data_IF_587122867886
#
_entry.id   IF_587122867886
#
_cell.length_a   1.000
_cell.length_b   1.000
_cell.length_c   1.000
_cell.angle_alpha   90.00
_cell.angle_beta   90.00
_cell.angle_gamma   90.00
#
_symmetry.space_group_name_H-M   'P 1'
#
loop_
_entity.id
_entity.type
_entity.pdbx_description
1 polymer ?
#
# COMPACT_ATOMS: atom_id res chain seq x y z
N UNK A 1 33.87 10.43 -1.76
CA UNK A 1 32.58 10.76 -1.40
C UNK A 1 32.11 9.43 -0.76
N UNK A 2 31.47 8.19 -0.42
CA UNK A 2 30.93 7.32 -0.34
C UNK A 2 29.53 7.32 -0.59
N UNK A 3 28.79 6.66 -1.12
CA UNK A 3 27.21 6.72 -1.40
C UNK A 3 26.86 5.09 -0.88
N UNK A 4 25.71 5.52 -0.24
CA UNK A 4 25.16 4.46 0.40
C UNK A 4 23.82 3.99 -0.72
N UNK A 5 23.52 3.04 -1.35
CA UNK A 5 22.02 2.47 -2.15
C UNK A 5 21.57 1.29 -1.31
N UNK A 6 20.65 2.34 -0.97
CA UNK A 6 19.41 1.34 -0.43
C UNK A 6 18.45 0.55 -1.15
N UNK A 7 18.38 -0.51 -1.16
CA UNK A 7 16.90 -0.97 -2.41
C UNK A 7 16.37 -1.98 -1.34
N UNK A 8 14.90 -1.32 -1.40
CA UNK A 8 13.84 -2.24 -0.90
C UNK A 8 13.11 -2.93 -1.92
N UNK A 9 12.94 -4.54 -2.29
CA UNK A 9 12.25 -5.34 -2.96
C UNK A 9 10.80 -5.46 -1.97
N UNK A 10 10.11 -5.05 -2.16
CA UNK A 10 8.60 -5.55 -1.93
C UNK A 10 7.93 -6.33 -2.11
N UNK A 11 7.64 -7.37 -1.41
CA UNK A 11 6.57 -8.44 -2.03
C UNK A 11 7.80 -9.45 -2.21
N UNK A 12 9.07 -8.98 -2.73
CA UNK A 12 9.95 -10.24 -2.66
C UNK A 12 10.11 -11.80 -1.86
N UNK A 13 10.19 -11.33 -0.76
CA UNK A 13 9.97 -12.55 0.10
C UNK A 13 8.66 -13.57 0.13
N UNK A 14 9.20 -15.11 0.27
CA UNK A 14 8.48 -16.38 -0.14
C UNK A 14 8.88 -16.94 1.01
N UNK A 15 7.08 -17.71 1.19
CA UNK A 15 7.08 -18.58 2.52
C UNK A 15 7.62 -19.67 2.26
N UNK A 16 8.14 -20.78 3.58
CA UNK A 16 8.73 -22.17 3.46
C UNK A 16 7.60 -23.25 2.79
N UNK A 17 6.96 -22.52 2.08
CA UNK A 17 6.12 -23.81 1.13
C UNK A 17 6.93 -24.29 -0.11
N UNK A 18 7.65 -25.07 -0.33
CA UNK A 18 7.74 -25.52 -1.79
C UNK A 18 6.31 -25.94 -2.60
N UNK A 19 6.84 -25.51 -4.21
CA UNK A 19 5.62 -25.68 -4.90
C UNK A 19 6.43 -27.51 -5.80
N UNK A 20 5.01 -28.08 -6.00
CA UNK A 20 5.70 -29.38 -6.92
C UNK A 20 5.69 -28.96 -8.33
N UNK A 21 5.64 -27.75 -8.47
CA UNK A 21 5.80 -27.65 -10.04
C UNK A 21 6.68 -27.40 -10.47
N UNK A 22 7.42 -26.67 -9.36
CA UNK A 22 8.93 -26.21 -9.09
C UNK A 22 9.77 -26.96 -8.66
N UNK A 23 9.40 -28.33 -8.91
CA UNK A 23 10.34 -29.25 -8.18
C UNK A 23 10.74 -29.57 -7.00
N UNK A 24 9.57 -29.19 -6.02
CA UNK A 24 9.52 -28.71 -4.47
C UNK A 24 10.78 -27.94 -3.73
N UNK A 25 10.70 -26.31 -4.48
CA UNK A 25 11.47 -25.34 -4.91
C UNK A 25 10.45 -24.37 -4.17
N UNK A 26 10.60 -23.02 -3.58
CA UNK A 26 10.09 -21.60 -3.68
C UNK A 26 9.91 -21.15 -4.90
N UNK A 27 9.08 -20.34 -5.17
CA UNK A 27 8.98 -19.42 -6.38
C UNK A 27 10.56 -18.64 -6.38
N UNK A 28 10.96 -18.23 -4.86
CA UNK A 28 12.69 -17.67 -5.07
C UNK A 28 13.76 -18.26 -5.11
N UNK A 29 14.02 -19.15 -4.62
CA UNK A 29 14.66 -20.56 -4.99
C UNK A 29 14.43 -21.19 -6.23
N UNK A 30 13.35 -21.16 -7.16
CA UNK A 30 13.12 -21.80 -8.57
C UNK A 30 13.75 -20.42 -9.25
N UNK A 31 13.60 -19.24 -9.48
CA UNK A 31 13.61 -18.00 -9.90
C UNK A 31 15.34 -18.01 -10.61
N UNK A 32 15.74 -17.50 -11.73
CA UNK A 32 17.22 -17.02 -11.79
C UNK A 32 17.50 -15.69 -11.20
N UNK A 33 18.22 -15.78 -10.28
CA UNK A 33 18.60 -14.24 -9.58
C UNK A 33 20.02 -14.49 -9.66
N UNK A 34 20.57 -14.23 -10.89
CA UNK A 34 22.22 -14.45 -10.78
C UNK A 34 22.43 -13.45 -9.93
N UNK A 35 22.31 -12.28 -10.12
CA UNK A 35 22.93 -10.75 -9.09
C UNK A 35 22.49 -10.75 -7.85
N UNK A 36 21.34 -11.56 -7.17
CA UNK A 36 20.93 -11.52 -5.83
C UNK A 36 21.95 -12.50 -5.51
N UNK A 37 22.46 -13.65 -5.95
CA UNK A 37 22.79 -14.87 -5.71
C UNK A 37 24.30 -14.23 -5.27
N UNK A 38 24.41 -13.22 -6.10
CA UNK A 38 26.18 -12.61 -5.79
C UNK A 38 26.33 -12.09 -4.94
N UNK A 39 25.44 -11.18 -4.71
CA UNK A 39 25.26 -10.22 -3.47
C UNK A 39 25.24 -11.07 -2.33
N UNK A 40 24.17 -11.86 -2.09
CA UNK A 40 24.18 -12.91 -1.14
C UNK A 40 25.66 -13.49 -0.38
N UNK A 41 26.25 -14.10 -1.24
CA UNK A 41 27.86 -14.74 -1.67
C UNK A 41 28.54 -13.90 -1.40
N UNK A 42 28.88 -12.76 -1.64
CA UNK A 42 29.95 -11.68 -1.71
C UNK A 42 29.51 -10.93 -0.05
N UNK A 43 28.17 -10.60 0.21
CA UNK A 43 27.99 -9.67 1.16
C UNK A 43 27.57 -10.57 2.80
N UNK A 44 26.65 -10.22 3.42
CA UNK A 44 26.00 -10.61 4.72
C UNK A 44 24.75 -10.31 4.81
N UNK A 45 24.32 -11.48 5.03
CA UNK A 45 22.96 -11.75 4.73
C UNK A 45 22.50 -12.14 6.08
N UNK A 46 21.21 -11.94 6.33
CA UNK A 46 19.92 -12.28 7.83
C UNK A 46 18.82 -11.84 7.59
N UNK A 47 18.43 -12.61 8.52
CA UNK A 47 16.62 -11.85 8.99
C UNK A 47 16.61 -10.42 9.65
N UNK A 48 15.32 -9.84 9.32
CA UNK A 48 14.92 -9.04 10.11
C UNK A 48 13.84 -8.82 10.29
N UNK A 49 13.08 -8.59 12.29
CA UNK A 49 11.78 -8.34 11.69
C UNK A 49 11.47 -7.05 11.69
N UNK A 50 10.39 -6.97 10.48
CA UNK A 50 10.48 -5.55 9.92
C UNK A 50 10.17 -3.93 10.96
N UNK A 51 9.05 -4.66 11.80
CA UNK A 51 8.57 -3.82 12.40
C UNK A 51 8.67 -4.20 14.17
N UNK A 52 8.13 -6.03 14.25
CA UNK A 52 8.87 -6.38 15.03
C UNK A 52 7.99 -8.04 15.43
N UNK A 53 8.60 -8.51 15.99
CA UNK A 53 8.27 -10.35 15.96
C UNK A 53 6.90 -10.38 16.04
N UNK A 54 6.21 -11.28 15.40
CA UNK A 54 4.26 -11.60 15.63
C UNK A 54 4.16 -10.61 14.54
N UNK A 55 4.60 -9.67 14.53
CA UNK A 55 4.06 -8.21 13.47
C UNK A 55 3.92 -8.52 11.78
N UNK A 56 3.08 -8.78 11.01
CA UNK A 56 2.85 -8.96 10.08
C UNK A 56 1.93 -7.20 9.32
N UNK A 57 3.43 -6.70 9.77
CA UNK A 57 3.56 -5.46 8.54
C UNK A 57 2.94 -4.91 7.25
N UNK A 58 2.08 -4.05 6.66
CA UNK A 58 1.89 -3.64 5.42
C UNK A 58 3.06 -3.14 5.01
N UNK A 59 3.59 -2.44 3.92
CA UNK A 59 4.60 -1.83 3.45
C UNK A 59 4.91 -0.18 3.78
N UNK A 60 3.43 0.43 4.42
CA UNK A 60 3.61 1.82 5.05
C UNK A 60 4.19 1.85 6.20
N UNK A 61 3.84 1.08 7.38
CA UNK A 61 4.50 0.58 8.76
C UNK A 61 5.89 0.24 8.50
N UNK A 62 6.06 -0.81 7.24
CA UNK A 62 7.13 -1.32 7.29
C UNK A 62 8.44 -0.18 6.91
N UNK A 63 7.55 0.23 5.69
CA UNK A 63 8.83 1.38 5.62
C UNK A 63 9.46 2.50 6.11
N UNK A 64 8.57 2.94 7.15
CA UNK A 64 8.95 3.67 8.52
C UNK A 64 10.08 3.07 9.28
N UNK A 65 9.63 1.64 9.33
CA UNK A 65 10.54 1.50 10.30
C UNK A 65 12.00 0.71 9.87
N UNK A 66 11.68 0.73 8.45
CA UNK A 66 13.45 0.53 7.47
C UNK A 66 13.62 1.65 7.39
N UNK A 67 13.15 2.76 7.51
CA UNK A 67 14.04 4.25 7.07
C UNK A 67 14.70 4.43 8.45
N UNK A 68 14.48 3.47 9.51
CA UNK A 68 14.89 4.04 11.47
C UNK A 68 14.10 4.66 11.88
N UNK A 69 12.79 5.25 11.34
CA UNK A 69 12.05 5.49 12.98
C UNK A 69 11.01 4.38 13.70
N UNK A 70 10.79 4.75 14.55
CA UNK A 70 10.40 4.23 15.61
C UNK A 70 8.52 4.03 14.84
N UNK A 71 8.24 2.99 14.21
CA UNK A 71 7.13 2.83 13.36
C UNK A 71 5.54 3.00 14.48
N UNK A 72 5.96 1.97 15.45
CA UNK A 72 4.76 1.81 16.87
C UNK A 72 3.96 3.13 17.05
N UNK A 73 5.01 4.57 17.25
CA UNK A 73 5.03 6.00 17.72
C UNK A 73 4.21 6.60 16.81
N UNK A 74 5.22 7.01 15.70
CA UNK A 74 4.67 7.66 14.78
C UNK A 74 3.93 6.90 13.31
N UNK A 75 3.69 6.14 13.32
CA UNK A 75 2.74 5.37 12.45
C UNK A 75 0.98 5.66 12.52
N UNK A 76 0.48 6.68 12.01
CA UNK A 76 -1.05 7.00 11.70
C UNK A 76 -1.81 6.11 11.11
N UNK A 77 -2.00 5.37 10.21
CA UNK A 77 -2.32 4.61 9.31
C UNK A 77 -2.55 5.14 7.80
N UNK A 78 -2.20 4.56 6.98
CA UNK A 78 -1.79 5.38 5.80
C UNK A 78 -2.87 5.77 4.69
N UNK A 79 -4.03 5.99 5.42
CA UNK A 79 -5.26 7.39 5.04
C UNK A 79 -4.34 8.85 5.09
N UNK A 80 -3.59 9.12 6.08
CA UNK A 80 -2.67 10.44 6.17
C UNK A 80 -1.36 10.72 5.09
N UNK A 81 -1.01 9.43 5.02
CA UNK A 81 0.06 9.09 4.33
C UNK A 81 0.18 9.72 2.71
N UNK A 82 -1.02 8.58 2.52
CA UNK A 82 -1.88 8.60 1.27
C UNK A 82 -2.43 10.20 0.59
N UNK A 83 -2.93 10.86 1.47
CA UNK A 83 -3.56 12.00 1.11
C UNK A 83 -2.76 13.21 1.22
N UNK A 84 -1.09 12.92 1.90
CA UNK A 84 -0.18 13.60 2.08
C UNK A 84 0.61 13.83 0.52
N UNK A 85 0.68 12.40 -0.10
CA UNK A 85 1.28 11.86 -1.31
C UNK A 85 0.49 12.80 -1.87
N UNK A 86 -0.92 13.01 -2.17
CA UNK A 86 -1.94 13.54 -3.32
C UNK A 86 -1.78 15.03 -3.12
N UNK A 87 -1.04 15.62 -1.76
CA UNK A 87 -1.45 16.92 -1.74
C UNK A 87 -2.19 17.96 -0.82
N UNK A 88 -3.24 16.50 -0.09
CA UNK A 88 -3.99 16.66 0.87
C UNK A 88 -3.37 17.42 1.88
N UNK A 89 -4.05 18.94 2.40
CA UNK A 89 -3.58 19.12 3.43
C UNK A 89 -4.49 18.68 4.97
N UNK A 90 -4.19 17.91 5.58
CA UNK A 90 -4.77 17.47 7.13
C UNK A 90 -4.31 18.35 8.46
N UNK A 91 -4.99 18.88 8.78
CA UNK A 91 -5.32 19.33 9.90
C UNK A 91 -5.65 18.40 11.20
N UNK A 92 -4.85 19.07 12.69
CA UNK A 92 -5.47 18.24 13.83
C UNK A 92 -6.86 18.21 13.98
N UNK A 93 -7.07 17.08 14.25
CA UNK A 93 -9.12 16.77 14.47
C UNK A 93 -8.96 16.32 12.81
N UNK A 94 -8.67 16.15 11.34
CA UNK A 94 -9.38 15.59 10.54
C UNK A 94 -9.06 14.18 10.37
N UNK A 95 -10.21 13.30 9.67
CA UNK A 95 -9.82 11.89 9.69
C UNK A 95 -9.64 11.48 8.46
N UNK A 96 -8.37 10.98 7.80
CA UNK A 96 -8.02 10.40 6.53
C UNK A 96 -7.95 8.93 6.47
N UNK A 97 -8.67 8.62 5.58
CA UNK A 97 -9.26 7.12 5.27
C UNK A 97 -8.80 6.70 3.62
N UNK A 98 -7.94 5.74 3.41
CA UNK A 98 -7.54 5.14 2.10
C UNK A 98 -9.00 4.36 1.83
N UNK A 99 -9.53 4.85 0.38
CA UNK A 99 -10.59 4.41 -0.22
C UNK A 99 -10.07 4.01 -1.42
N UNK A 100 -11.33 3.08 -1.53
CA UNK A 100 -11.13 2.50 -3.09
C UNK A 100 -12.24 2.48 -3.77
N UNK A 101 -12.39 2.94 -4.91
CA UNK A 101 -13.79 2.63 -6.29
C UNK A 101 -14.33 1.10 -6.38
N UNK A 102 -16.02 0.63 -6.04
CA UNK A 102 -16.09 -0.48 -6.12
C UNK A 102 -16.75 -0.92 -7.03
N UNK A 103 -17.29 -1.84 -7.69
CA UNK A 103 -18.65 -2.25 -8.37
C UNK A 103 -19.36 -2.78 -7.55
N UNK A 104 -20.43 -2.22 -7.57
CA UNK A 104 -21.78 -2.38 -6.78
C UNK A 104 -22.55 -3.57 -7.67
N UNK A 105 -22.83 -4.67 -6.70
CA UNK A 105 -23.81 -5.54 -7.00
C UNK A 105 -25.22 -4.84 -6.75
N UNK A 106 -25.72 -6.38 -6.69
CA UNK A 106 -27.32 -5.97 -6.22
C UNK A 106 -27.57 -5.54 -4.88
N UNK A 107 -28.60 -4.20 -4.84
CA UNK A 107 -28.48 -3.83 -3.58
C UNK A 107 -27.33 -2.47 -3.25
N UNK A 108 -27.03 -3.22 -1.55
CA UNK A 108 -25.76 -2.70 -1.61
C UNK A 108 -24.73 -3.76 -1.55
N UNK A 109 -24.69 -4.86 -1.80
CA UNK A 109 -23.07 -5.69 -2.41
C UNK A 109 -22.05 -5.12 -2.97
N UNK A 110 -20.82 -5.68 -2.25
CA UNK A 110 -19.88 -4.67 -3.20
C UNK A 110 -19.50 -6.51 -4.12
N UNK A 111 -19.56 -5.80 -5.42
CA UNK A 111 -19.62 -7.11 -6.45
C UNK A 111 -17.94 -7.59 -6.78
N UNK A 112 -17.21 -5.91 -6.84
CA UNK A 112 -16.09 -5.99 -7.17
C UNK A 112 -15.05 -5.16 -5.74
N UNK A 113 -14.07 -5.23 -5.04
CA UNK A 113 -13.75 -3.87 -4.50
C UNK A 113 -12.73 -3.48 -4.89
N UNK A 114 -12.51 -3.94 -6.21
CA UNK A 114 -11.36 -3.24 -7.15
C UNK A 114 -11.62 -2.74 -8.29
N UNK A 115 -12.91 -3.15 -9.01
CA UNK A 115 -13.30 -2.66 -10.15
C UNK A 115 -12.89 -3.35 -10.83
N UNK A 116 -12.63 -4.14 -11.25
CA UNK A 116 -11.92 -5.30 -11.73
C UNK A 116 -10.56 -4.92 -12.41
N UNK A 117 -9.95 -4.09 -11.94
CA UNK A 117 -8.35 -4.11 -11.70
C UNK A 117 -8.31 -2.76 -13.48
N UNK A 118 -9.59 -2.23 -13.73
CA UNK A 118 -9.37 -1.59 -15.24
C UNK A 118 -9.87 -0.50 -15.33
N UNK A 119 -10.23 0.25 -14.08
CA UNK A 119 -10.77 1.18 -14.23
C UNK A 119 -9.28 2.36 -14.11
N UNK A 120 -9.21 3.52 -15.41
CA UNK A 120 -8.32 4.34 -15.81
C UNK A 120 -8.23 5.24 -14.53
N UNK A 121 -6.94 5.88 -14.52
CA UNK A 121 -6.46 6.98 -13.43
C UNK A 121 -7.37 8.36 -14.20
N UNK A 122 -7.63 8.30 -15.13
CA UNK A 122 -8.66 9.47 -16.03
C UNK A 122 -9.96 9.16 -15.44
N UNK A 123 -10.63 7.96 -15.65
CA UNK A 123 -12.02 8.07 -15.31
C UNK A 123 -12.04 7.65 -14.08
N UNK A 124 -11.36 7.44 -12.67
CA UNK A 124 -11.07 7.89 -11.22
C UNK A 124 -11.27 8.95 -11.68
N UNK A 125 -10.61 10.15 -11.53
CA UNK A 125 -10.61 11.62 -11.68
C UNK A 125 -11.68 12.32 -11.95
N UNK A 126 -12.42 11.53 -12.99
CA UNK A 126 -13.81 12.56 -13.15
C UNK A 126 -14.47 12.07 -12.52
N UNK A 127 -14.72 10.54 -11.64
CA UNK A 127 -15.63 10.51 -10.58
C UNK A 127 -15.47 10.38 -8.80
N UNK A 128 -14.08 11.15 -8.71
CA UNK A 128 -13.59 12.10 -7.70
C UNK A 128 -14.36 12.89 -7.89
N UNK A 129 -14.59 14.07 -9.49
CA UNK A 129 -15.25 15.63 -9.10
C UNK A 129 -16.16 15.16 -9.09
N UNK A 130 -17.27 14.32 -9.51
CA UNK A 130 -18.42 13.89 -9.03
C UNK A 130 -19.09 13.31 -8.07
N UNK A 131 -18.01 12.71 -7.07
CA UNK A 131 -17.98 12.29 -5.54
C UNK A 131 -18.44 13.93 -5.12
N UNK A 132 -17.35 14.65 -5.10
CA UNK A 132 -16.86 16.10 -4.40
C UNK A 132 -17.95 16.76 -4.57
N UNK A 133 -19.04 17.00 -5.85
CA UNK A 133 -19.59 17.44 -6.11
C UNK A 133 -21.32 17.59 -5.67
N UNK A 134 -21.72 16.00 -5.62
CA UNK A 134 -22.96 15.61 -5.53
C UNK A 134 -23.21 14.90 -4.27
N UNK A 135 -22.38 14.07 -3.34
CA UNK A 135 -22.30 13.71 -2.14
C UNK A 135 -22.76 14.44 -1.03
N UNK A 136 -23.54 14.81 -0.33
CA UNK A 136 -23.09 15.25 0.90
C UNK A 136 -23.33 14.37 2.16
N UNK A 137 -22.81 15.15 3.18
CA UNK A 137 -23.37 14.33 4.70
C UNK A 137 -24.17 14.98 5.72
N UNK A 138 -25.45 14.53 4.76
CA UNK A 138 -26.45 15.55 5.40
C UNK A 138 -26.88 15.22 7.31
N UNK A 139 -26.06 14.06 7.21
CA UNK A 139 -26.49 13.48 9.08
C UNK A 139 -25.33 13.81 9.65
N UNK A 140 -24.30 14.34 9.48
CA UNK A 140 -23.00 14.76 10.28
C UNK A 140 -22.58 16.05 9.80
N UNK A 141 -22.23 17.00 10.58
CA UNK A 141 -21.47 18.40 10.67
C UNK A 141 -20.23 18.02 10.46
N UNK A 142 -20.35 17.41 9.08
CA UNK A 142 -18.65 17.76 8.84
C UNK A 142 -18.60 17.55 6.83
N UNK A 143 -17.10 17.90 6.88
CA UNK A 143 -17.34 18.28 5.36
C UNK A 143 -16.22 17.19 5.26
N UNK A 144 -16.01 16.76 3.31
CA UNK A 144 -15.16 15.53 3.42
C UNK A 144 -14.46 16.42 2.11
N UNK A 145 -13.52 15.72 1.51
CA UNK A 145 -12.67 15.39 -0.05
C UNK A 145 -12.14 14.19 -0.08
N UNK A 146 -12.50 13.57 -1.26
CA UNK A 146 -12.19 12.35 -2.32
C UNK A 146 -11.32 13.31 -2.87
N UNK A 147 -10.18 12.41 -3.06
CA UNK A 147 -9.57 12.81 -4.49
C UNK A 147 -8.58 11.32 -4.67
N UNK A 148 -8.63 10.55 -5.81
CA UNK A 148 -8.28 9.28 -6.51
C UNK A 148 -6.60 9.56 -6.19
N UNK A 149 -5.54 8.43 -6.14
CA UNK A 149 -4.50 8.46 -6.30
C UNK A 149 -4.14 7.70 -7.24
N UNK A 150 -4.37 6.32 -7.50
CA UNK A 150 -3.87 5.76 -8.71
C UNK A 150 -4.94 4.41 -9.05
N UNK A 151 -5.53 4.56 -10.19
CA UNK A 151 -6.58 4.01 -10.72
C UNK A 151 -7.75 4.03 -9.63
N UNK A 152 -8.29 2.52 -9.44
CA UNK A 152 -9.46 2.24 -8.34
C UNK A 152 -9.49 3.24 -7.17
N UNK A 153 -8.30 3.23 -6.62
CA UNK A 153 -7.48 4.15 -5.31
C UNK A 153 -7.92 5.40 -5.30
N UNK A 154 -8.02 5.71 -4.14
CA UNK A 154 -8.21 6.82 -3.60
C UNK A 154 -8.09 7.02 -2.23
N UNK A 155 -8.19 8.83 -1.47
CA UNK A 155 -8.13 8.95 -0.34
C UNK A 155 -8.99 10.23 0.12
N UNK A 156 -9.91 9.90 1.14
CA UNK A 156 -10.76 10.50 1.85
C UNK A 156 -10.50 10.83 3.23
N UNK A 157 -10.54 12.64 3.05
CA UNK A 157 -10.31 13.16 4.29
C UNK A 157 -11.13 14.30 5.00
#
# INVERSE_FOLDING_TARGET
>A
MKTILYIVLDGLGDGHYPCKELGNRTPLEAAATPTMDMLAREGQTGLMYTVGKGIAPESDIAVISILGYDAMKYYTGRGPLEALAVGLKIKDGDLAFRANLATRGTGRQIRDRRVGRNLSTEEATQLSKEINKKVKLDSIPAKFTFKNTLEYRGVLV
#
